data_IF_701512905644
#
_entry.id   IF_701512905644
#
_cell.length_a   1.000
_cell.length_b   1.000
_cell.length_c   1.000
_cell.angle_alpha   90.00
_cell.angle_beta   90.00
_cell.angle_gamma   90.00
#
_symmetry.space_group_name_H-M   'P 1'
#
loop_
_entity.id
_entity.type
_entity.pdbx_description
1 polymer ?
#
# COMPACT_ATOMS: atom_id res chain seq x y z
N UNK A 1 20.88 -28.07 30.59
CA UNK A 1 19.85 -27.49 31.08
C UNK A 1 19.90 -26.34 32.21
N UNK A 2 19.27 -25.31 31.19
CA UNK A 2 19.37 -23.68 31.70
C UNK A 2 18.17 -23.60 32.97
N UNK A 3 19.07 -23.70 34.38
CA UNK A 3 18.11 -23.84 35.58
C UNK A 3 17.77 -22.17 36.18
N UNK A 4 16.12 -22.21 35.15
CA UNK A 4 15.98 -20.95 35.79
C UNK A 4 15.45 -20.30 37.27
N UNK A 5 16.04 -19.36 38.25
CA UNK A 5 15.51 -18.99 39.35
C UNK A 5 14.27 -17.94 39.65
N UNK A 6 14.15 -19.21 40.58
CA UNK A 6 12.45 -18.88 40.81
C UNK A 6 11.74 -17.82 41.94
N UNK A 7 12.48 -16.75 41.58
CA UNK A 7 12.35 -15.59 42.81
C UNK A 7 12.26 -13.72 42.13
N UNK A 8 12.11 -13.31 40.07
CA UNK A 8 12.58 -12.44 40.00
C UNK A 8 11.62 -12.06 38.93
N UNK A 9 11.65 -10.49 38.26
CA UNK A 9 10.94 -10.22 37.26
C UNK A 9 10.78 -11.18 36.34
N UNK A 10 10.29 -11.83 35.69
CA UNK A 10 10.49 -12.58 34.45
C UNK A 10 11.76 -11.75 33.43
N UNK A 11 12.12 -12.53 32.69
CA UNK A 11 13.07 -11.85 31.41
C UNK A 11 12.62 -11.83 30.59
N UNK A 12 12.52 -10.27 29.70
CA UNK A 12 11.76 -10.60 28.62
C UNK A 12 12.61 -11.02 27.34
N UNK A 13 11.91 -11.78 26.45
CA UNK A 13 13.04 -12.24 25.70
C UNK A 13 13.47 -11.26 24.43
N UNK A 14 14.51 -11.79 24.20
CA UNK A 14 15.44 -10.96 22.93
C UNK A 14 14.47 -10.05 21.81
N UNK A 15 13.40 -11.03 21.51
CA UNK A 15 12.70 -10.60 20.88
C UNK A 15 11.00 -9.35 21.07
N UNK A 16 11.19 -9.42 22.49
CA UNK A 16 10.39 -8.41 22.66
C UNK A 16 11.07 -7.17 23.75
N UNK A 17 12.84 -7.64 23.78
CA UNK A 17 13.26 -6.79 24.58
C UNK A 17 13.76 -5.26 23.27
N UNK A 18 13.18 -4.03 24.03
CA UNK A 18 13.50 -2.85 22.88
C UNK A 18 14.88 -2.32 22.75
N UNK A 19 15.57 -2.96 22.11
CA UNK A 19 17.19 -3.12 21.46
C UNK A 19 17.54 -2.51 20.76
N UNK A 20 16.92 -2.11 19.77
CA UNK A 20 17.00 -0.97 18.66
C UNK A 20 17.04 0.40 18.92
N UNK A 21 17.47 1.70 18.72
CA UNK A 21 17.19 2.86 18.66
C UNK A 21 17.38 3.51 17.33
N UNK A 22 16.26 3.79 17.43
CA UNK A 22 16.90 5.43 15.75
C UNK A 22 16.38 6.68 16.14
N UNK A 23 17.47 7.39 16.04
CA UNK A 23 17.57 9.01 16.10
C UNK A 23 16.60 9.86 14.99
N UNK A 24 16.05 10.69 16.08
CA UNK A 24 15.10 11.36 14.98
C UNK A 24 15.06 12.78 15.14
N UNK A 25 15.47 13.24 14.51
CA UNK A 25 15.84 15.24 14.21
C UNK A 25 14.41 15.66 14.70
N UNK A 26 13.93 16.33 15.00
CA UNK A 26 12.49 17.40 15.38
C UNK A 26 12.81 18.85 14.83
N UNK A 27 11.82 19.58 14.54
CA UNK A 27 12.05 20.62 14.40
C UNK A 27 11.61 21.48 15.89
N UNK A 28 11.74 22.63 16.19
CA UNK A 28 10.78 22.71 17.53
C UNK A 28 9.48 22.81 17.66
N UNK A 29 8.67 23.36 16.27
CA UNK A 29 7.38 22.86 16.07
C UNK A 29 6.41 21.32 16.18
N UNK A 30 7.60 20.58 15.72
CA UNK A 30 7.34 19.04 15.44
C UNK A 30 7.46 18.65 16.83
N UNK A 31 8.27 19.06 17.13
CA UNK A 31 8.73 18.46 18.73
C UNK A 31 7.26 18.39 20.29
N UNK A 32 7.26 20.27 19.91
CA UNK A 32 6.26 20.22 21.01
C UNK A 32 4.83 20.14 20.69
N UNK A 33 3.90 19.46 19.36
CA UNK A 33 3.43 18.62 18.19
C UNK A 33 3.16 17.28 19.13
N UNK A 34 4.23 16.74 18.96
CA UNK A 34 4.65 15.18 19.75
C UNK A 34 4.33 15.02 21.25
N UNK A 35 4.71 16.36 21.71
CA UNK A 35 4.90 16.01 23.13
C UNK A 35 3.38 16.58 24.04
N UNK A 36 3.03 17.57 23.10
CA UNK A 36 1.62 17.66 23.74
C UNK A 36 0.31 16.34 23.04
N UNK A 37 0.16 15.58 22.15
CA UNK A 37 -0.11 14.36 21.81
C UNK A 37 0.00 13.60 23.08
N UNK A 38 1.81 13.51 22.95
CA UNK A 38 1.93 11.84 23.84
C UNK A 38 1.26 12.57 25.50
N UNK A 39 1.38 13.74 25.88
CA UNK A 39 0.66 14.07 27.22
C UNK A 39 -0.88 14.10 26.91
N UNK A 40 -1.95 14.59 26.22
CA UNK A 40 -3.27 13.97 25.75
C UNK A 40 -3.94 12.46 25.58
N UNK A 41 -2.34 11.78 25.16
CA UNK A 41 -2.69 10.40 25.00
C UNK A 41 -2.38 9.64 26.63
N UNK A 42 -1.81 10.73 27.96
CA UNK A 42 -1.04 10.11 28.95
C UNK A 42 -0.10 9.14 28.52
N UNK A 43 0.61 9.12 27.65
CA UNK A 43 1.78 8.11 27.44
C UNK A 43 3.16 9.15 27.27
N UNK A 44 4.29 8.65 26.47
CA UNK A 44 5.38 9.45 27.00
C UNK A 44 6.07 9.29 25.32
N UNK A 45 6.42 10.47 25.01
CA UNK A 45 7.19 10.73 23.04
C UNK A 45 7.70 9.84 22.75
N UNK A 46 8.24 8.86 23.23
CA UNK A 46 8.88 7.99 22.36
C UNK A 46 8.11 6.15 22.59
N UNK A 47 7.31 6.03 23.62
CA UNK A 47 5.79 5.12 23.49
C UNK A 47 5.01 5.67 21.97
N UNK A 48 4.45 6.64 22.09
CA UNK A 48 3.72 7.50 21.08
C UNK A 48 4.46 7.36 19.69
N UNK A 49 5.55 7.45 19.51
CA UNK A 49 6.51 7.41 18.13
C UNK A 49 6.68 6.00 17.66
N UNK A 50 6.86 5.28 18.82
CA UNK A 50 7.12 3.67 18.15
C UNK A 50 5.81 3.52 18.06
N UNK A 51 4.23 3.40 18.68
CA UNK A 51 3.07 3.12 18.46
C UNK A 51 2.47 3.26 16.62
N UNK A 52 3.37 4.73 16.86
CA UNK A 52 2.53 5.25 15.58
C UNK A 52 3.66 4.90 14.34
N UNK A 53 4.94 4.73 14.64
CA UNK A 53 6.07 4.39 13.69
C UNK A 53 5.75 2.25 13.17
N UNK A 54 5.44 1.74 14.39
CA UNK A 54 4.82 0.50 14.70
C UNK A 54 3.80 0.15 13.52
N UNK A 55 2.78 0.96 13.63
CA UNK A 55 1.05 0.93 13.35
C UNK A 55 0.80 1.77 11.77
N UNK A 56 2.01 2.47 11.26
CA UNK A 56 1.86 3.17 10.34
C UNK A 56 1.93 2.14 9.08
N UNK A 57 1.25 2.28 8.11
CA UNK A 57 0.57 1.87 6.84
C UNK A 57 1.71 3.12 5.78
N UNK A 58 2.60 2.70 5.70
CA UNK A 58 3.61 2.90 4.55
C UNK A 58 2.83 2.76 3.39
N UNK A 59 1.78 3.19 2.65
CA UNK A 59 1.63 3.46 1.14
C UNK A 59 2.90 3.09 0.12
N UNK A 60 3.50 2.25 0.05
CA UNK A 60 4.20 2.38 -1.49
C UNK A 60 3.58 3.08 -2.49
N UNK A 61 4.61 4.28 -3.31
CA UNK A 61 3.94 4.57 -4.93
C UNK A 61 4.01 3.11 -5.88
N UNK A 62 2.79 3.49 -6.47
CA UNK A 62 2.53 2.91 -7.63
C UNK A 62 3.84 2.16 -8.28
N UNK A 63 4.57 1.45 -8.51
CA UNK A 63 5.29 0.88 -9.28
C UNK A 63 5.28 1.58 -10.73
N UNK A 64 6.32 1.90 -11.57
CA UNK A 64 6.11 1.91 -13.01
C UNK A 64 5.61 1.37 -13.50
N UNK A 65 5.54 0.01 -13.39
CA UNK A 65 5.00 -1.05 -14.03
C UNK A 65 3.54 -0.92 -13.77
N UNK A 66 2.83 -1.18 -12.57
CA UNK A 66 1.86 -0.77 -11.98
C UNK A 66 1.10 0.53 -12.78
N UNK A 67 1.39 1.85 -12.92
CA UNK A 67 0.90 2.80 -13.80
C UNK A 67 1.07 2.79 -15.11
N UNK A 68 1.97 1.65 -15.44
CA UNK A 68 2.05 0.98 -16.95
C UNK A 68 0.84 0.80 -17.51
N UNK A 69 0.56 -0.23 -16.62
CA UNK A 69 -0.78 -0.93 -16.64
C UNK A 69 -1.93 -0.02 -16.29
N UNK A 70 -1.99 0.71 -15.61
CA UNK A 70 -3.28 1.58 -15.83
C UNK A 70 -3.60 2.91 -17.12
N UNK A 71 -2.08 3.14 -17.14
CA UNK A 71 -2.19 4.05 -18.67
C UNK A 71 -2.57 2.87 -19.77
N UNK A 72 -2.18 1.69 -19.59
CA UNK A 72 -2.42 0.79 -20.74
C UNK A 72 -4.60 0.71 -20.97
N UNK A 73 -4.97 0.46 -19.91
CA UNK A 73 -6.28 0.33 -19.55
C UNK A 73 -7.34 1.34 -19.66
N UNK A 74 -6.27 2.83 -19.57
CA UNK A 74 -7.62 3.91 -19.42
C UNK A 74 -7.17 4.15 -21.39
N UNK A 75 -6.70 4.22 -21.87
CA UNK A 75 -6.02 3.79 -23.55
C UNK A 75 -7.36 2.60 -23.73
N UNK A 76 -7.34 1.39 -23.12
CA UNK A 76 -8.25 0.22 -23.69
C UNK A 76 -9.92 1.15 -23.92
N UNK A 77 -10.30 2.10 -22.71
CA UNK A 77 -11.26 2.85 -22.16
C UNK A 77 -11.69 3.33 -23.08
N UNK A 78 -10.53 4.41 -23.92
CA UNK A 78 -11.11 5.17 -25.56
C UNK A 78 -11.14 3.95 -26.34
N UNK A 79 -10.43 2.96 -26.66
CA UNK A 79 -11.26 1.77 -27.97
C UNK A 79 -12.46 1.68 -27.66
N UNK A 80 -12.88 1.28 -26.30
CA UNK A 80 -13.98 0.79 -26.51
C UNK A 80 -15.15 1.77 -26.52
N UNK A 81 -14.78 3.21 -26.13
CA UNK A 81 -15.90 3.96 -26.61
C UNK A 81 -15.74 4.45 -28.17
N UNK A 82 -14.84 4.02 -29.02
CA UNK A 82 -14.49 4.09 -30.43
C UNK A 82 -15.40 3.16 -31.31
N UNK A 83 -15.20 2.17 -30.18
CA UNK A 83 -15.93 0.61 -30.93
C UNK A 83 -17.72 0.66 -30.65
N UNK A 84 -17.92 1.51 -29.50
CA UNK A 84 -19.37 1.60 -29.37
C UNK A 84 -19.86 2.79 -30.10
N UNK A 85 -19.27 3.74 -30.30
CA UNK A 85 -19.52 5.02 -31.33
C UNK A 85 -19.53 4.54 -32.97
N UNK A 86 -18.86 3.79 -33.61
CA UNK A 86 -18.59 2.79 -34.50
C UNK A 86 -20.03 1.88 -34.68
N UNK A 87 -20.25 1.21 -33.65
CA UNK A 87 -21.42 0.18 -33.40
C UNK A 87 -22.62 1.14 -33.91
N UNK A 88 -22.54 2.10 -33.24
CA UNK A 88 -23.88 3.06 -33.44
C UNK A 88 -24.23 3.66 -34.71
N UNK A 89 -22.90 3.51 -35.10
CA UNK A 89 -23.20 4.50 -36.87
C UNK A 89 -23.26 3.25 -37.97
N UNK A 90 -22.27 2.66 -38.30
CA UNK A 90 -22.39 1.27 -38.63
C UNK A 90 -22.95 0.11 -38.49
N UNK A 91 -23.89 -0.26 -37.67
CA UNK A 91 -24.02 -1.31 -37.28
C UNK A 91 -23.19 -2.14 -36.36
N UNK A 92 -23.87 -2.91 -35.33
CA UNK A 92 -23.29 -3.65 -34.38
C UNK A 92 -22.21 -5.23 -34.67
N UNK A 93 -22.63 -5.55 -36.19
CA UNK A 93 -21.96 -6.97 -36.90
C UNK A 93 -20.46 -6.35 -37.40
N UNK A 94 -20.30 -5.09 -37.61
CA UNK A 94 -18.73 -4.55 -37.80
C UNK A 94 -17.94 -4.06 -37.03
N UNK A 95 -18.72 -3.76 -35.52
CA UNK A 95 -17.49 -3.37 -34.12
C UNK A 95 -17.52 -4.71 -33.53
N UNK A 96 -18.23 -6.04 -34.19
CA UNK A 96 -18.13 -7.25 -33.27
C UNK A 96 -16.70 -7.77 -32.69
N UNK A 97 -15.48 -7.58 -33.90
CA UNK A 97 -14.43 -8.58 -33.50
C UNK A 97 -13.80 -7.33 -32.63
N UNK A 98 -13.67 -6.22 -32.99
CA UNK A 98 -13.01 -4.94 -32.05
C UNK A 98 -13.20 -5.34 -31.16
N UNK A 99 -14.48 -5.49 -30.56
CA UNK A 99 -14.80 -5.74 -28.95
C UNK A 99 -14.22 -6.88 -28.76
N UNK A 100 -14.36 -8.12 -29.18
CA UNK A 100 -14.07 -9.41 -28.42
C UNK A 100 -12.21 -9.30 -27.92
N UNK A 101 -11.66 -8.38 -29.47
CA UNK A 101 -10.31 -8.25 -29.07
C UNK A 101 -9.59 -7.23 -28.06
N UNK A 102 -10.65 -6.53 -27.83
CA UNK A 102 -10.33 -5.87 -26.89
C UNK A 102 -10.70 -6.23 -25.65
N UNK A 103 -12.00 -6.66 -25.12
CA UNK A 103 -12.30 -7.40 -24.25
C UNK A 103 -10.68 -8.40 -23.77
N UNK A 104 -10.29 -9.63 -24.52
CA UNK A 104 -9.23 -10.42 -24.04
C UNK A 104 -8.08 -9.81 -23.53
N UNK A 105 -7.85 -8.18 -24.33
CA UNK A 105 -7.04 -7.78 -23.74
C UNK A 105 -7.14 -6.71 -22.67
N UNK A 106 -8.27 -6.39 -22.45
CA UNK A 106 -8.46 -5.94 -20.60
C UNK A 106 -8.46 -7.01 -19.85
N UNK A 107 -8.75 -7.94 -20.23
CA UNK A 107 -8.48 -9.61 -19.21
C UNK A 107 -7.29 -9.79 -18.82
N UNK A 108 -5.96 -9.50 -19.69
CA UNK A 108 -4.70 -9.55 -19.81
C UNK A 108 -4.37 -8.62 -18.98
N UNK A 109 -4.63 -7.17 -19.05
CA UNK A 109 -3.93 -6.66 -18.35
C UNK A 109 -4.48 -6.31 -16.71
N UNK A 110 -5.66 -6.91 -16.73
CA UNK A 110 -6.28 -6.79 -15.24
C UNK A 110 -5.41 -8.19 -14.51
N UNK A 111 -5.09 -9.20 -15.26
CA UNK A 111 -4.26 -10.34 -14.58
C UNK A 111 -3.35 -9.63 -13.94
N UNK A 112 -1.98 -9.25 -15.35
CA UNK A 112 -0.89 -8.36 -14.45
C UNK A 112 -0.82 -7.47 -13.45
N UNK A 113 -2.45 -6.81 -13.45
CA UNK A 113 -2.13 -6.30 -12.47
C UNK A 113 -2.62 -6.67 -10.59
N UNK A 114 -3.38 -8.02 -10.69
CA UNK A 114 -3.88 -8.27 -9.76
C UNK A 114 -2.45 -9.75 -9.18
N UNK A 115 -1.63 -10.18 -10.40
CA UNK A 115 -0.31 -10.90 -9.71
C UNK A 115 0.32 -10.13 -9.04
N UNK A 116 0.71 -8.69 -9.26
CA UNK A 116 1.74 -7.78 -8.70
C UNK A 116 1.49 -7.50 -7.53
N UNK A 117 0.13 -7.52 -7.22
CA UNK A 117 -0.20 -6.99 -6.05
C UNK A 117 -0.34 -8.16 -4.77
N UNK A 118 -0.01 -9.13 -5.29
CA UNK A 118 -0.10 -10.36 -4.57
C UNK A 118 1.25 -11.17 -4.10
N UNK A 119 2.10 -9.70 -4.54
CA UNK A 119 3.97 -10.48 -4.84
C UNK A 119 4.57 -9.03 -4.29
N UNK A 120 3.64 -8.33 -3.00
CA UNK A 120 4.32 -6.70 -2.18
C UNK A 120 3.30 -7.28 -1.02
#
# INVERSE_FOLDING_TARGET
>A
MMKDKKGGRPKLSPAEKLKYRIPVKLCTQDFYDLKAKAKTAGMNCTELARIAITGCRIRQRLSSEQMDCIRKLSGMGNNLNQIAKRANTEGCINARNEYFYLADKIDEVINLLEDDSKNS
#
